data_IF_776739473761
#
_entry.id   IF_776739473761
#
_cell.length_a   1.000
_cell.length_b   1.000
_cell.length_c   1.000
_cell.angle_alpha   90.00
_cell.angle_beta   90.00
_cell.angle_gamma   90.00
#
_symmetry.space_group_name_H-M   'P 1'
#
loop_
_entity.id
_entity.type
_entity.pdbx_description
1 polymer ?
#
# COMPACT_ATOMS: atom_id res chain seq x y z
N UNK A 1 14.90 -4.73 21.61
CA UNK A 1 13.64 -5.07 20.35
C UNK A 1 14.68 -5.40 19.19
N UNK A 2 14.12 -6.77 18.82
CA UNK A 2 14.74 -7.16 17.72
C UNK A 2 14.04 -6.85 16.46
N UNK A 3 15.01 -5.71 15.79
CA UNK A 3 14.47 -5.35 14.30
C UNK A 3 14.11 -6.06 13.64
N UNK A 4 13.01 -6.91 13.10
CA UNK A 4 13.42 -7.72 12.18
C UNK A 4 12.16 -7.02 10.83
N UNK A 5 12.70 -7.40 9.95
CA UNK A 5 12.48 -7.30 8.55
C UNK A 5 10.77 -8.35 8.31
N UNK A 6 9.65 -7.44 8.40
CA UNK A 6 8.32 -8.46 8.19
C UNK A 6 8.72 -9.06 6.52
N UNK A 7 8.75 -9.76 6.26
CA UNK A 7 8.74 -10.59 4.16
C UNK A 7 8.53 -11.56 4.39
N UNK A 8 7.47 -11.66 3.06
CA UNK A 8 7.38 -12.91 2.73
C UNK A 8 8.22 -14.06 2.33
N UNK A 9 9.44 -13.25 2.04
CA UNK A 9 10.56 -14.15 2.12
C UNK A 9 11.15 -15.12 3.05
N UNK A 10 10.65 -15.11 4.19
CA UNK A 10 10.83 -15.39 5.21
C UNK A 10 9.73 -16.42 5.15
N UNK A 11 9.27 -17.50 5.40
CA UNK A 11 8.27 -18.13 5.68
C UNK A 11 8.00 -18.35 6.70
N UNK A 12 8.57 -18.04 7.73
CA UNK A 12 8.25 -17.94 9.42
C UNK A 12 7.27 -16.59 9.93
N UNK A 13 7.49 -15.53 8.21
CA UNK A 13 6.40 -14.89 8.92
C UNK A 13 4.61 -14.63 8.09
N UNK A 14 4.82 -15.94 7.82
CA UNK A 14 3.44 -16.00 7.19
C UNK A 14 2.32 -16.22 8.39
N UNK A 15 2.85 -17.09 8.83
CA UNK A 15 1.86 -18.20 10.23
C UNK A 15 1.89 -16.86 11.13
N UNK A 16 2.33 -16.04 11.44
CA UNK A 16 1.94 -15.09 12.66
C UNK A 16 0.70 -13.90 12.26
N UNK A 17 1.32 -13.39 11.38
CA UNK A 17 0.16 -12.43 10.36
C UNK A 17 -0.74 -12.59 9.93
N UNK A 18 -0.55 -14.17 8.81
CA UNK A 18 -1.64 -14.42 8.09
C UNK A 18 -3.04 -15.52 9.07
N UNK A 19 -2.27 -16.11 9.61
CA UNK A 19 -3.10 -17.63 10.45
C UNK A 19 -3.16 -18.77 9.27
N UNK A 20 -2.09 -18.30 8.26
CA UNK A 20 -1.96 -19.55 7.33
C UNK A 20 -0.25 -19.91 7.15
N UNK A 21 -0.48 -21.73 7.28
CA UNK A 21 0.65 -22.66 7.19
C UNK A 21 1.38 -21.62 5.73
N UNK A 22 2.68 -21.72 5.93
CA UNK A 22 3.85 -21.63 4.18
C UNK A 22 2.96 -21.54 3.10
N UNK A 23 2.82 -23.49 2.98
CA UNK A 23 2.12 -23.45 1.89
C UNK A 23 1.08 -23.00 1.79
N UNK A 24 0.14 -22.65 2.37
CA UNK A 24 -1.61 -22.17 2.26
C UNK A 24 -1.14 -20.82 1.97
N UNK A 25 -0.42 -19.96 1.93
CA UNK A 25 0.27 -19.09 1.88
C UNK A 25 0.30 -18.67 0.79
N UNK A 26 1.48 -19.84 0.05
CA UNK A 26 1.99 -19.91 -1.49
C UNK A 26 0.87 -20.15 -2.53
N UNK A 27 -0.06 -20.91 -2.44
CA UNK A 27 -1.39 -21.46 -2.67
C UNK A 27 -2.48 -19.95 -2.92
N UNK A 28 -2.21 -19.26 -1.89
CA UNK A 28 -3.01 -18.04 -2.13
C UNK A 28 -2.88 -17.12 -3.06
N UNK A 29 -1.11 -17.04 -3.20
CA UNK A 29 -0.20 -16.08 -3.64
C UNK A 29 -0.65 -16.41 -5.42
N UNK A 30 -0.85 -17.74 -5.25
CA UNK A 30 -0.57 -18.36 -6.83
C UNK A 30 -1.90 -17.90 -7.28
N UNK A 31 -3.12 -18.33 -6.35
CA UNK A 31 -4.48 -17.81 -6.98
C UNK A 31 -4.29 -15.85 -7.08
N UNK A 32 -3.63 -15.23 -6.47
CA UNK A 32 -4.22 -14.07 -6.55
C UNK A 32 -2.76 -13.41 -7.76
N UNK A 33 -1.89 -14.06 -7.83
CA UNK A 33 -1.14 -14.02 -9.13
C UNK A 33 -2.28 -14.15 -10.68
N UNK A 34 -3.03 -15.31 -10.63
CA UNK A 34 -3.86 -15.56 -11.86
C UNK A 34 -5.24 -14.54 -11.68
N UNK A 35 -5.65 -13.99 -10.79
CA UNK A 35 -6.59 -12.98 -10.46
C UNK A 35 -5.96 -11.45 -11.34
N UNK A 36 -4.27 -10.91 -11.41
CA UNK A 36 -3.45 -10.39 -12.04
C UNK A 36 -2.76 -9.41 -11.07
N UNK A 37 -3.04 -9.92 -9.70
CA UNK A 37 -2.63 -8.75 -8.50
C UNK A 37 -1.36 -8.69 -8.74
N UNK A 38 -0.36 -9.19 -9.71
CA UNK A 38 0.86 -9.17 -9.79
C UNK A 38 1.69 -8.05 -11.01
N UNK A 39 -0.13 -7.77 -11.52
CA UNK A 39 0.27 -6.73 -12.61
C UNK A 39 1.04 -5.23 -11.96
N UNK A 40 2.52 -5.12 -12.16
CA UNK A 40 3.21 -4.12 -11.91
C UNK A 40 2.37 -2.61 -12.57
N UNK A 41 1.69 -1.83 -11.72
CA UNK A 41 1.17 -0.97 -12.95
C UNK A 41 2.55 -0.24 -13.51
N UNK A 42 2.36 0.11 -14.56
CA UNK A 42 3.77 1.37 -14.90
C UNK A 42 4.18 2.03 -14.05
N UNK A 43 5.15 2.75 -13.57
CA UNK A 43 5.50 4.01 -13.19
C UNK A 43 5.91 3.81 -11.67
N UNK A 44 5.70 2.54 -10.81
CA UNK A 44 6.32 2.13 -9.75
C UNK A 44 7.37 1.09 -9.56
N UNK A 45 8.70 1.27 -9.96
CA UNK A 45 10.02 0.80 -9.64
C UNK A 45 9.78 0.03 -8.42
N UNK A 46 9.60 0.55 -7.04
CA UNK A 46 9.35 0.12 -6.03
C UNK A 46 8.32 -0.39 -5.31
N UNK A 47 7.57 -1.17 -6.03
CA UNK A 47 6.66 -1.87 -5.20
C UNK A 47 6.78 -3.25 -4.75
N UNK A 48 6.70 -3.06 -3.20
CA UNK A 48 6.80 -4.41 -2.64
C UNK A 48 6.74 -5.73 -3.74
N UNK A 49 7.56 -6.81 -3.32
CA UNK A 49 6.91 -8.12 -3.79
C UNK A 49 5.40 -8.56 -3.93
N UNK A 50 4.85 -9.02 -4.38
CA UNK A 50 3.18 -9.23 -4.71
C UNK A 50 2.95 -10.04 -3.14
N UNK A 51 3.60 -10.75 -2.57
CA UNK A 51 3.78 -11.75 -1.39
C UNK A 51 3.65 -11.17 -0.01
N UNK A 52 5.52 -10.14 -0.41
CA UNK A 52 5.36 -8.80 0.61
C UNK A 52 3.80 -7.87 0.68
N UNK A 53 3.29 -7.43 -0.07
CA UNK A 53 2.18 -6.82 -0.76
C UNK A 53 0.96 -7.43 0.41
N UNK A 54 0.99 -8.97 -0.14
CA UNK A 54 -0.47 -9.50 0.34
C UNK A 54 0.09 -9.66 2.01
N UNK A 55 0.78 -10.15 2.60
CA UNK A 55 1.65 -10.21 3.80
C UNK A 55 1.13 -8.88 4.56
N UNK A 56 1.62 -8.26 4.23
CA UNK A 56 1.23 -6.22 4.29
C UNK A 56 -0.34 -6.26 4.68
N UNK A 57 -0.88 -6.29 3.79
CA UNK A 57 -2.35 -6.01 3.66
C UNK A 57 -3.25 -6.78 4.69
N UNK A 58 -3.10 -8.11 5.07
CA UNK A 58 -3.66 -9.12 5.83
C UNK A 58 -2.79 -8.77 7.48
N UNK A 59 -1.52 -8.05 7.79
CA UNK A 59 -0.98 -7.80 9.07
C UNK A 59 -1.77 -6.24 9.44
N UNK A 60 -2.18 -5.43 8.08
CA UNK A 60 -2.58 -4.29 8.37
C UNK A 60 -4.36 -4.42 8.57
N UNK A 61 -4.69 -5.46 7.81
CA UNK A 61 -6.43 -5.17 7.81
C UNK A 61 -6.98 -6.62 7.83
N UNK A 62 -7.94 -6.99 8.07
CA UNK A 62 -8.80 -8.29 7.54
C UNK A 62 -9.07 -8.26 5.86
N UNK A 63 -8.69 -9.46 5.28
CA UNK A 63 -8.93 -9.24 3.97
C UNK A 63 -10.17 -9.31 3.43
N UNK A 64 -10.90 -8.60 2.78
CA UNK A 64 -12.28 -8.78 2.47
C UNK A 64 -12.01 -9.39 0.94
N UNK A 65 -13.62 -10.04 0.43
CA UNK A 65 -14.18 -10.33 -0.72
C UNK A 65 -14.46 -9.39 -1.55
N UNK A 66 -13.79 -9.28 -3.04
CA UNK A 66 -13.70 -8.11 -3.80
C UNK A 66 -14.84 -7.44 -5.14
N UNK A 67 -16.10 -7.45 -4.26
CA UNK A 67 -16.87 -6.93 -4.91
C UNK A 67 -17.99 -5.96 -3.78
N UNK A 68 -16.69 -5.96 -2.72
CA UNK A 68 -17.06 -4.26 -2.01
C UNK A 68 -16.48 -3.49 -2.33
N UNK A 69 -17.48 -2.01 -2.40
CA UNK A 69 -17.08 -0.94 -2.18
C UNK A 69 -15.80 -0.48 -1.53
N UNK A 70 -14.38 -0.08 -1.98
CA UNK A 70 -13.38 0.44 -1.60
C UNK A 70 -13.57 1.46 -0.10
N UNK A 71 -14.28 1.98 -0.12
CA UNK A 71 -15.18 2.82 1.31
C UNK A 71 -15.32 2.19 2.31
N UNK A 72 -16.07 0.80 1.81
CA UNK A 72 -16.67 -0.02 3.05
C UNK A 72 -15.49 -1.04 3.56
N UNK A 73 -14.70 -1.01 2.47
CA UNK A 73 -13.41 -2.14 2.64
C UNK A 73 -12.59 -1.20 3.37
N UNK A 74 -12.26 -0.07 3.63
CA UNK A 74 -11.56 0.62 4.57
C UNK A 74 -12.09 0.62 5.83
N UNK A 75 -13.03 0.69 6.31
CA UNK A 75 -13.85 0.32 7.72
C UNK A 75 -13.92 -0.97 7.85
N UNK A 76 -14.64 -1.43 7.21
CA UNK A 76 -14.27 -3.53 7.37
C UNK A 76 -13.55 -4.22 7.74
N UNK A 77 -12.06 -3.21 7.28
CA UNK A 77 -10.92 -4.16 7.24
C UNK A 77 -10.25 -4.05 8.68
N UNK A 78 -10.64 -3.07 9.35
CA UNK A 78 -9.77 -2.35 10.16
C UNK A 78 -8.58 -1.74 10.17
N UNK A 79 -8.71 -1.53 8.73
CA UNK A 79 -7.14 -0.96 8.22
C UNK A 79 -7.11 1.05 8.55
N UNK A 80 -8.28 1.04 9.04
CA UNK A 80 -8.56 2.81 9.38
C UNK A 80 -8.13 3.07 10.82
N UNK A 81 -8.70 1.89 11.86
CA UNK A 81 -8.05 1.58 13.11
C UNK A 81 -6.55 1.73 12.98
N UNK A 82 -5.86 0.35 11.83
CA UNK A 82 -4.31 0.35 12.56
C UNK A 82 -3.83 1.71 11.62
N UNK A 83 -3.97 2.15 10.81
CA UNK A 83 -3.34 3.52 10.29
C UNK A 83 -3.43 4.59 11.39
N UNK A 84 -4.37 4.81 12.40
CA UNK A 84 -4.69 5.87 13.17
C UNK A 84 -5.12 7.43 12.66
N UNK A 85 -3.55 8.31 13.43
CA UNK A 85 -3.40 9.34 12.63
C UNK A 85 -2.95 9.67 11.56
N UNK A 86 -2.01 8.51 10.88
CA UNK A 86 -0.84 8.68 9.76
C UNK A 86 -2.18 9.12 8.47
N UNK A 87 -1.34 10.56 7.60
CA UNK A 87 -1.98 10.95 6.69
C UNK A 87 -1.82 9.62 5.73
N UNK A 88 -3.14 9.11 5.19
CA UNK A 88 -3.49 8.31 4.10
C UNK A 88 -3.74 9.02 2.76
N UNK A 89 -3.14 8.93 1.78
CA UNK A 89 -3.16 8.88 0.29
C UNK A 89 -4.19 7.86 -0.41
N UNK A 90 -5.33 8.04 -0.75
CA UNK A 90 -6.20 6.94 -1.22
C UNK A 90 -6.75 7.36 -2.83
N UNK A 91 -6.95 6.32 -3.46
CA UNK A 91 -7.46 6.70 -4.85
C UNK A 91 -9.21 7.16 -4.87
N UNK A 92 -9.37 7.30 -6.02
CA UNK A 92 -10.93 7.91 -6.07
C UNK A 92 -12.24 7.20 -5.92
N UNK A 93 -12.19 5.57 -5.40
CA UNK A 93 -12.56 4.84 -4.89
C UNK A 93 -12.69 5.23 -3.42
N UNK A 94 -12.28 5.46 -2.72
CA UNK A 94 -12.26 6.15 -1.34
C UNK A 94 -12.93 7.42 -0.86
N UNK A 95 -14.04 8.03 -1.97
CA UNK A 95 -14.70 9.03 -1.62
C UNK A 95 -15.47 8.72 -0.45
N UNK A 96 -15.75 10.11 0.69
CA UNK A 96 -16.32 10.11 1.45
C UNK A 96 -15.66 9.69 2.96
N UNK A 97 -14.31 8.80 3.03
CA UNK A 97 -13.86 8.21 4.59
C UNK A 97 -12.93 9.74 4.92
N UNK A 98 -12.68 10.80 4.57
CA UNK A 98 -11.73 11.51 4.83
C UNK A 98 -10.01 11.41 4.61
N UNK A 99 -10.20 10.17 3.68
CA UNK A 99 -8.69 10.41 3.22
C UNK A 99 -8.13 11.31 2.16
N UNK A 100 -6.89 11.50 1.75
CA UNK A 100 -6.32 12.02 1.26
C UNK A 100 -6.61 11.57 -0.35
N UNK A 101 -6.98 12.41 -1.16
CA UNK A 101 -7.84 11.79 -2.54
C UNK A 101 -7.49 12.73 -3.64
N UNK A 102 -5.97 12.16 -4.44
CA UNK A 102 -5.88 13.24 -5.19
C UNK A 102 -6.40 13.75 -6.59
N UNK A 103 -6.74 14.39 -6.55
CA UNK A 103 -7.89 15.61 -8.04
C UNK A 103 -6.94 14.86 -9.25
N UNK A 104 -7.99 14.07 -9.97
CA UNK A 104 -7.94 14.24 -11.54
C UNK A 104 -8.31 15.18 -12.30
N UNK A 105 -7.31 15.64 -13.48
CA UNK A 105 -8.60 16.41 -14.32
C UNK A 105 -9.55 15.27 -15.16
N UNK A 106 -10.52 16.05 -15.26
CA UNK A 106 -11.75 15.16 -16.57
C UNK A 106 -11.21 15.52 -17.72
N UNK A 107 -11.91 14.58 -18.39
CA UNK A 107 -12.20 14.34 -20.20
C UNK A 107 -12.04 15.98 -20.39
N UNK A 108 -10.98 16.26 -21.21
CA UNK A 108 -11.24 17.72 -22.04
C UNK A 108 -11.19 18.81 -21.23
N UNK A 109 -10.64 18.62 -19.82
CA UNK A 109 -10.15 20.09 -18.54
C UNK A 109 -8.73 20.20 -18.70
N UNK A 110 -8.14 20.72 -19.23
CA UNK A 110 -6.56 21.38 -19.65
C UNK A 110 -6.12 21.75 -17.96
N UNK A 111 -6.99 22.94 -17.57
CA UNK A 111 -6.70 23.91 -16.05
C UNK A 111 -7.72 22.94 -15.14
N UNK A 112 -6.94 23.29 -13.87
CA UNK A 112 -7.85 23.10 -12.41
C UNK A 112 -8.02 24.51 -11.80
N UNK A 113 -8.73 24.96 -11.42
CA UNK A 113 -8.67 25.86 -10.72
C UNK A 113 -7.80 25.94 -9.59
N UNK A 114 -7.25 26.74 -9.18
CA UNK A 114 -6.13 27.49 -8.34
C UNK A 114 -6.29 26.43 -6.60
N UNK A 115 -6.91 26.61 -6.55
CA UNK A 115 -7.15 25.67 -4.87
C UNK A 115 -7.02 24.10 -5.13
N UNK A 116 -7.76 23.83 -6.31
CA UNK A 116 -7.46 22.11 -7.04
C UNK A 116 -5.50 22.24 -6.87
N UNK A 117 -5.04 22.75 -7.59
CA UNK A 117 -3.81 23.03 -7.95
C UNK A 117 -3.01 23.15 -6.69
N UNK A 118 -3.30 23.86 -5.72
CA UNK A 118 -2.73 24.47 -4.27
C UNK A 118 -2.73 22.94 -3.64
N UNK A 119 -3.66 22.19 -3.78
CA UNK A 119 -3.84 20.75 -3.25
C UNK A 119 -3.24 20.11 -3.49
N UNK A 120 -2.96 20.12 -4.74
CA UNK A 120 -2.23 19.13 -5.95
C UNK A 120 -0.61 19.07 -4.89
N UNK A 121 -0.36 20.89 -4.93
CA UNK A 121 1.11 20.78 -4.64
C UNK A 121 1.32 20.43 -3.30
N UNK A 122 0.72 20.54 -2.27
CA UNK A 122 0.68 19.44 -1.13
C UNK A 122 0.03 18.20 -1.24
N UNK A 123 -0.22 17.43 -1.91
CA UNK A 123 -0.03 16.12 -2.10
C UNK A 123 1.09 15.75 -2.86
N UNK A 124 2.12 16.36 -3.76
CA UNK A 124 3.16 16.05 -4.15
C UNK A 124 4.49 16.37 -2.87
N UNK A 125 4.21 17.17 -2.16
CA UNK A 125 4.88 17.28 -1.07
C UNK A 125 4.93 16.29 -0.53
N UNK A 126 3.84 15.49 0.13
CA UNK A 126 3.55 13.87 0.73
C UNK A 126 4.21 12.81 -0.40
N UNK A 127 4.07 12.92 -1.32
CA UNK A 127 4.82 11.81 -2.51
C UNK A 127 6.51 12.32 -2.18
N UNK A 128 6.53 13.35 -2.86
CA UNK A 128 8.21 13.77 -2.79
C UNK A 128 8.63 13.54 -0.76
N UNK A 129 8.12 13.75 0.05
CA UNK A 129 8.48 12.85 1.42
C UNK A 129 8.59 11.37 1.09
N UNK A 130 8.35 10.51 0.53
CA UNK A 130 8.01 9.36 0.66
C UNK A 130 9.31 9.04 -0.52
N UNK A 131 9.80 9.90 -1.49
CA UNK A 131 11.11 9.56 -2.37
C UNK A 131 12.45 9.82 -1.67
N UNK A 132 12.15 10.53 -0.83
CA UNK A 132 13.88 11.02 0.04
C UNK A 132 13.90 10.40 1.18
N UNK A 133 12.74 9.27 1.61
CA UNK A 133 13.25 8.48 2.48
C UNK A 133 13.84 7.58 2.58
N UNK A 134 15.24 7.22 3.14
CA UNK A 134 16.17 6.16 3.07
C UNK A 134 15.45 5.07 2.98
N UNK A 135 15.28 4.16 2.29
CA UNK A 135 14.61 2.47 2.56
C UNK A 135 15.65 1.85 3.52
N UNK A 136 14.85 1.09 4.48
CA UNK A 136 15.37 0.49 5.87
C UNK A 136 16.99 -0.69 5.76
N UNK A 137 17.26 0.01 4.61
CA UNK A 137 18.51 -1.23 4.49
C UNK A 137 19.76 0.20 3.61
N UNK A 138 19.78 1.20 3.74
CA UNK A 138 20.50 2.76 3.57
C UNK A 138 21.85 2.31 3.92
N UNK A 139 21.56 1.83 5.61
CA UNK A 139 22.47 1.90 7.17
C UNK A 139 23.58 0.62 6.56
N UNK A 140 23.36 0.04 5.36
CA UNK A 140 24.11 -1.28 5.55
C UNK A 140 25.07 -1.36 4.57
N UNK A 141 25.76 -0.13 3.61
CA UNK A 141 26.46 0.31 2.19
C UNK A 141 27.45 1.62 2.70
N UNK A 142 27.67 0.90 3.88
CA UNK A 142 29.09 2.22 4.38
C UNK A 142 30.21 1.33 5.37
N UNK A 143 29.87 0.16 4.95
CA UNK A 143 31.62 -0.90 5.81
C UNK A 143 31.41 -2.03 5.06
N UNK A 144 32.43 -1.33 3.53
CA UNK A 144 32.73 -2.41 2.95
C UNK A 144 33.80 -1.92 1.93
N UNK A 145 35.04 -1.57 2.13
CA UNK A 145 36.34 -1.18 1.01
C UNK A 145 36.56 0.39 0.72
#
# INVERSE_FOLDING_TARGET
>A
MVSGVITASEPSCAAPFTGLRPRLFGKLVTVLRHEGADAVRRGRPWSLPLEDRVLLVVAVGRPLPGSRNDCKAWELSGAKDAVGRATVIADGGYRGTGLVIPHRHGPGQTELPAWKENHIRSHRKVRAWKLTRPGPNAHQRTNAQ
#
